data_IF_529537137645
#
_entry.id   IF_529537137645
#
_cell.length_a   1.000
_cell.length_b   1.000
_cell.length_c   1.000
_cell.angle_alpha   90.00
_cell.angle_beta   90.00
_cell.angle_gamma   90.00
#
_symmetry.space_group_name_H-M   'P 1'
#
loop_
_entity.id
_entity.type
_entity.pdbx_description
1 polymer ?
#
# COMPACT_ATOMS: atom_id res chain seq x y z
N UNK A 1 -10.82 -23.12 -28.43
CA UNK A 1 -11.86 -22.08 -28.51
C UNK A 1 -11.76 -21.26 -26.66
N UNK A 2 -11.10 -19.87 -26.96
CA UNK A 2 -11.10 -19.11 -25.45
C UNK A 2 -12.39 -18.38 -25.24
N UNK A 3 -12.93 -18.42 -24.23
CA UNK A 3 -13.82 -17.47 -23.74
C UNK A 3 -13.35 -16.67 -22.65
N UNK A 4 -13.39 -15.48 -22.37
CA UNK A 4 -13.28 -14.92 -21.56
C UNK A 4 -14.34 -13.81 -21.00
N UNK A 5 -14.17 -13.45 -19.98
CA UNK A 5 -15.17 -12.55 -19.31
C UNK A 5 -15.65 -12.54 -18.02
N UNK A 6 -15.18 -11.87 -16.95
CA UNK A 6 -15.51 -11.33 -16.03
C UNK A 6 -16.41 -11.81 -14.26
N UNK A 7 -16.20 -12.55 -13.82
CA UNK A 7 -16.72 -12.26 -12.12
C UNK A 7 -16.31 -11.63 -11.47
N UNK A 8 -15.79 -10.63 -11.67
CA UNK A 8 -15.16 -9.49 -10.91
C UNK A 8 -16.53 -8.64 -10.19
N UNK A 9 -17.51 -8.82 -10.45
CA UNK A 9 -18.82 -8.33 -9.44
C UNK A 9 -20.37 -8.76 -9.61
N UNK A 10 -20.11 -9.87 -8.73
CA UNK A 10 -22.26 -10.36 -8.37
C UNK A 10 -22.44 -9.52 -7.42
N UNK A 11 -23.84 -9.14 -7.45
CA UNK A 11 -24.39 -7.78 -7.21
C UNK A 11 -24.70 -8.56 -5.30
N UNK A 12 -24.46 -7.00 -4.33
CA UNK A 12 -24.95 -7.01 -3.05
C UNK A 12 -26.38 -7.41 -2.89
N UNK A 13 -26.84 -8.97 -2.40
CA UNK A 13 -28.25 -9.08 -1.81
C UNK A 13 -28.02 -10.51 -1.42
N UNK A 14 -27.24 -10.62 -0.33
CA UNK A 14 -27.58 -12.18 0.81
C UNK A 14 -27.37 -11.81 2.35
N UNK A 15 -28.59 -11.92 2.87
CA UNK A 15 -28.82 -11.53 4.22
C UNK A 15 -28.80 -12.59 5.12
N UNK A 16 -27.43 -13.31 5.32
CA UNK A 16 -27.32 -14.05 6.58
C UNK A 16 -25.25 -14.04 6.17
N UNK A 17 -24.39 -13.70 6.38
CA UNK A 17 -23.25 -13.18 6.88
C UNK A 17 -22.88 -12.34 8.01
N UNK A 18 -22.89 -12.77 9.07
CA UNK A 18 -22.27 -12.19 10.15
C UNK A 18 -21.23 -11.25 9.77
N UNK A 19 -21.40 -9.87 9.71
CA UNK A 19 -19.83 -8.79 9.52
C UNK A 19 -19.16 -8.99 10.03
N UNK A 20 -18.30 -10.59 9.98
CA UNK A 20 -16.91 -10.67 10.54
C UNK A 20 -15.95 -9.50 9.79
N UNK A 21 -15.44 -8.12 10.66
CA UNK A 21 -14.73 -7.54 10.44
C UNK A 21 -13.23 -8.62 10.44
N UNK A 22 -13.23 -8.83 9.00
CA UNK A 22 -12.06 -10.15 9.02
C UNK A 22 -10.73 -9.32 9.15
N UNK A 23 -10.17 -9.18 9.50
CA UNK A 23 -8.21 -8.50 9.34
C UNK A 23 -8.68 -8.73 7.67
N UNK A 24 -8.38 -8.08 7.28
CA UNK A 24 -7.78 -7.76 5.71
C UNK A 24 -6.85 -9.42 5.25
N UNK A 25 -6.56 -10.51 4.92
CA UNK A 25 -5.98 -11.55 4.67
C UNK A 25 -4.30 -11.21 4.59
N UNK A 26 -3.52 -11.61 4.97
CA UNK A 26 -2.04 -11.08 5.31
C UNK A 26 -1.47 -10.78 4.08
N UNK A 27 -1.79 -11.72 3.03
CA UNK A 27 -1.72 -11.54 1.63
C UNK A 27 -1.79 -9.95 1.01
N UNK A 28 -2.76 -9.39 1.28
CA UNK A 28 -3.67 -8.22 0.80
C UNK A 28 -2.66 -6.93 2.11
N UNK A 29 -2.41 -7.12 3.46
CA UNK A 29 -1.19 -6.86 4.02
C UNK A 29 -0.21 -6.38 3.49
N UNK A 30 0.41 -7.47 2.94
CA UNK A 30 1.67 -7.41 2.25
C UNK A 30 2.13 -6.88 1.42
N UNK A 31 1.12 -7.21 0.25
CA UNK A 31 0.90 -6.36 -0.93
C UNK A 31 0.56 -4.70 -0.88
N UNK A 32 -0.25 -4.69 0.19
CA UNK A 32 -0.33 -2.81 0.29
C UNK A 32 0.90 -2.15 0.27
N UNK A 33 1.60 -2.99 1.87
CA UNK A 33 3.26 -2.25 2.31
C UNK A 33 4.26 -2.66 0.65
N UNK A 34 4.00 -3.65 0.14
CA UNK A 34 5.07 -3.67 -1.15
C UNK A 34 4.72 -2.51 -1.88
N UNK A 35 3.79 -2.25 -2.07
CA UNK A 35 2.91 -1.40 -3.14
C UNK A 35 3.33 0.17 -2.29
N UNK A 36 3.73 0.51 -1.53
CA UNK A 36 3.97 1.93 -0.80
C UNK A 36 5.21 1.61 -0.87
N UNK A 37 6.18 0.45 -0.68
CA UNK A 37 7.57 0.69 -0.32
C UNK A 37 8.03 0.87 -1.81
N UNK A 38 6.64 0.70 -3.25
CA UNK A 38 7.39 0.73 -4.44
C UNK A 38 7.24 2.32 -4.57
N UNK A 39 6.26 2.81 -4.25
CA UNK A 39 5.78 4.32 -4.73
C UNK A 39 6.89 5.50 -4.07
N UNK A 40 7.35 4.71 -2.97
CA UNK A 40 7.80 5.56 -2.44
C UNK A 40 9.32 5.68 -3.00
N UNK A 41 10.26 4.31 -3.11
CA UNK A 41 11.10 4.54 -4.13
C UNK A 41 11.18 5.03 -5.50
N UNK A 42 9.84 4.77 -5.72
CA UNK A 42 9.88 5.78 -7.03
C UNK A 42 10.05 7.44 -6.84
N UNK A 43 9.18 7.99 -6.08
CA UNK A 43 8.80 9.52 -5.60
C UNK A 43 10.73 9.53 -5.08
N UNK A 44 11.02 8.62 -4.51
CA UNK A 44 12.49 9.63 -4.11
C UNK A 44 13.55 9.32 -5.67
N UNK A 45 13.62 8.66 -6.62
CA UNK A 45 14.33 8.38 -7.95
C UNK A 45 13.64 10.00 -8.67
N UNK A 46 12.71 9.93 -8.29
CA UNK A 46 12.18 11.21 -9.45
C UNK A 46 12.52 12.39 -8.62
N UNK A 47 12.27 12.53 -7.45
CA UNK A 47 12.94 13.97 -6.91
C UNK A 47 13.86 14.16 -6.52
N UNK A 48 14.71 13.34 -6.91
CA UNK A 48 16.25 13.43 -7.05
C UNK A 48 16.63 13.42 -8.59
N UNK A 49 16.13 13.45 -9.72
CA UNK A 49 16.35 13.82 -11.00
C UNK A 49 15.93 14.86 -11.55
N UNK A 50 14.31 15.11 -10.64
CA UNK A 50 13.80 16.18 -11.51
C UNK A 50 12.87 17.14 -10.57
N UNK A 51 13.15 16.88 -8.81
CA UNK A 51 12.54 17.81 -7.94
C UNK A 51 13.77 18.76 -8.36
N UNK A 52 13.48 19.82 -7.00
CA UNK A 52 14.09 20.96 -6.52
C UNK A 52 14.33 20.52 -5.19
N UNK A 53 15.48 20.90 -4.75
CA UNK A 53 16.22 20.65 -3.13
C UNK A 53 15.38 20.92 -2.00
N UNK A 54 13.94 21.42 -2.23
CA UNK A 54 12.90 21.08 -1.18
C UNK A 54 12.10 20.06 -1.24
N UNK A 55 11.85 20.13 -2.46
CA UNK A 55 10.86 18.40 -3.01
C UNK A 55 12.06 17.30 -2.21
N UNK A 56 13.05 17.49 -2.55
CA UNK A 56 13.56 16.22 -2.07
C UNK A 56 14.20 16.30 -0.65
N UNK A 57 14.01 17.17 0.26
CA UNK A 57 13.78 17.19 1.84
C UNK A 57 12.48 16.43 2.18
N UNK A 58 11.32 17.03 1.72
CA UNK A 58 9.61 16.99 1.70
C UNK A 58 9.95 15.33 1.30
N UNK A 59 9.98 14.66 0.43
CA UNK A 59 10.06 13.13 -0.01
C UNK A 59 10.98 12.50 1.00
N UNK A 60 12.29 13.25 1.27
CA UNK A 60 13.28 12.22 2.43
C UNK A 60 12.73 12.42 3.50
N UNK A 61 11.91 13.24 4.19
CA UNK A 61 11.10 13.50 5.51
C UNK A 61 10.04 12.45 5.41
N UNK A 62 9.36 12.17 4.57
CA UNK A 62 8.32 11.64 4.42
C UNK A 62 8.44 9.86 4.35
N UNK A 63 9.58 9.71 3.95
CA UNK A 63 10.26 8.05 3.66
C UNK A 63 10.66 7.40 5.29
N UNK A 64 11.30 8.76 5.92
CA UNK A 64 11.65 8.44 6.96
C UNK A 64 10.24 8.68 7.95
N UNK A 65 9.90 9.18 7.99
CA UNK A 65 8.23 9.29 8.97
C UNK A 65 7.66 7.64 8.73
N UNK A 66 7.76 6.98 7.27
CA UNK A 66 6.90 5.90 6.72
C UNK A 66 7.60 4.73 7.86
N UNK A 67 9.15 4.76 7.27
CA UNK A 67 10.26 4.42 8.21
C UNK A 67 10.13 3.56 9.69
N UNK A 68 10.08 5.16 10.01
CA UNK A 68 9.70 4.93 12.06
C UNK A 68 8.32 4.31 12.05
N UNK A 69 7.28 4.63 11.52
CA UNK A 69 5.99 3.70 11.78
C UNK A 69 5.75 2.48 11.31
N UNK A 70 6.66 1.55 10.89
CA UNK A 70 6.74 0.72 10.52
C UNK A 70 8.73 -0.14 11.31
N UNK A 71 9.40 0.14 11.55
CA UNK A 71 10.15 -0.08 12.79
C UNK A 71 9.24 0.21 13.77
N UNK A 72 9.25 -1.49 14.40
CA UNK A 72 7.95 -1.77 15.62
C UNK A 72 9.34 -1.27 16.56
N UNK A 73 8.57 -0.62 17.39
CA UNK A 73 9.25 -0.35 19.15
C UNK A 73 9.60 -1.65 19.55
N UNK A 74 11.03 -1.50 19.39
CA UNK A 74 12.10 -2.57 20.28
C UNK A 74 11.63 -2.40 21.27
N UNK A 75 10.88 -3.75 22.07
CA UNK A 75 10.03 -3.78 22.76
C UNK A 75 11.51 -4.43 24.13
N UNK A 76 12.18 -3.48 24.75
CA UNK A 76 12.99 -3.83 25.85
C UNK A 76 12.61 -4.42 27.05
#
# INVERSE_FOLDING_TARGET
MMNQGDDFFAPLNSPSCPVAINAAPKWYADTVVLAICSLLVALDAFVDRLGTPDEAAEVKELVNAYRQLHEEPETH
#
